data_IF_031810331912
#
_entry.id   IF_031810331912
#
_cell.length_a   1.000
_cell.length_b   1.000
_cell.length_c   1.000
_cell.angle_alpha   90.00
_cell.angle_beta   90.00
_cell.angle_gamma   90.00
#
_symmetry.space_group_name_H-M   'P 1'
#
loop_
_entity.id
_entity.type
_entity.pdbx_description
1 polymer ?
#
# COMPACT_ATOMS: atom_id res chain seq x y z
N UNK A 1 -21.05 13.23 2.31
CA UNK A 1 -20.08 12.94 3.16
C UNK A 1 -19.27 11.56 3.20
N UNK A 2 -20.34 10.70 3.32
CA UNK A 2 -19.87 9.29 3.97
C UNK A 2 -18.38 8.53 3.40
N UNK A 3 -18.51 8.97 1.94
CA UNK A 3 -17.46 8.19 1.10
C UNK A 3 -16.18 9.12 0.95
N UNK A 4 -16.17 10.56 1.04
CA UNK A 4 -15.14 11.16 1.86
C UNK A 4 -14.63 11.14 3.05
N UNK A 5 -15.26 11.05 4.27
CA UNK A 5 -14.88 10.72 5.51
C UNK A 5 -13.94 9.56 5.36
N UNK A 6 -14.51 8.36 5.03
CA UNK A 6 -14.05 7.15 4.59
C UNK A 6 -12.96 7.25 4.10
N UNK A 7 -12.40 7.53 3.18
CA UNK A 7 -11.77 7.64 2.13
C UNK A 7 -10.31 8.63 3.22
N UNK A 8 -10.56 9.68 3.82
CA UNK A 8 -9.77 10.60 4.81
C UNK A 8 -9.12 9.57 6.12
N UNK A 9 -10.14 9.04 6.90
CA UNK A 9 -9.59 7.66 7.68
C UNK A 9 -8.46 6.56 7.16
N UNK A 10 -8.74 6.03 6.27
CA UNK A 10 -8.13 5.20 5.01
C UNK A 10 -6.62 5.67 4.84
N UNK A 11 -6.93 7.07 4.23
CA UNK A 11 -5.48 7.90 4.30
C UNK A 11 -4.47 7.85 5.30
N UNK A 12 -4.98 8.42 6.99
CA UNK A 12 -4.35 8.73 7.85
C UNK A 12 -4.39 7.15 8.48
N UNK A 13 -4.95 6.29 8.48
CA UNK A 13 -4.17 4.77 8.56
C UNK A 13 -3.67 3.99 7.94
N UNK A 14 -3.72 4.28 6.79
CA UNK A 14 -2.89 3.43 5.50
C UNK A 14 -1.30 4.05 5.95
N UNK A 15 -1.14 5.41 5.68
CA UNK A 15 -0.44 6.30 5.86
C UNK A 15 0.50 5.89 7.25
N UNK A 16 -0.11 6.09 8.73
CA UNK A 16 0.35 5.19 9.93
C UNK A 16 1.16 4.01 9.42
N UNK A 17 0.52 3.04 9.02
CA UNK A 17 0.51 1.59 8.68
C UNK A 17 2.04 1.94 8.03
N UNK A 18 1.66 2.18 6.60
CA UNK A 18 3.31 2.73 5.63
C UNK A 18 4.14 2.84 6.54
N UNK A 19 4.03 4.18 7.13
CA UNK A 19 5.23 5.11 8.34
C UNK A 19 5.82 3.79 9.12
N UNK A 20 4.74 3.02 9.79
CA UNK A 20 5.28 2.56 10.90
C UNK A 20 6.31 1.46 10.16
N UNK A 21 5.79 0.97 9.34
CA UNK A 21 7.03 -0.38 8.48
C UNK A 21 8.08 0.40 7.91
N UNK A 22 8.18 1.61 7.56
CA UNK A 22 8.98 2.03 7.15
C UNK A 22 9.78 3.16 8.18
N UNK A 23 9.48 2.94 9.50
CA UNK A 23 10.03 3.34 10.10
C UNK A 23 10.79 1.92 11.10
N UNK A 24 10.12 1.34 11.63
CA UNK A 24 10.82 -0.27 11.64
C UNK A 24 12.09 -0.68 10.66
N UNK A 25 11.59 -0.48 9.94
CA UNK A 25 13.19 -1.02 8.75
C UNK A 25 13.82 0.03 9.05
N UNK A 26 13.73 1.17 9.13
CA UNK A 26 14.75 2.14 9.25
C UNK A 26 16.01 2.04 10.97
N UNK A 27 15.12 1.52 11.83
CA UNK A 27 15.85 0.96 13.12
C UNK A 27 16.34 -0.32 12.88
N UNK A 28 15.53 -1.25 12.19
CA UNK A 28 16.33 -2.48 11.72
C UNK A 28 17.60 -2.64 11.38
N UNK A 29 17.61 -1.96 10.01
CA UNK A 29 18.47 -1.55 9.17
C UNK A 29 19.82 -0.51 9.73
N UNK A 30 19.49 0.22 10.69
CA UNK A 30 20.63 1.32 10.93
C UNK A 30 20.61 2.09 10.30
N UNK A 31 19.77 2.95 9.21
CA UNK A 31 19.86 3.09 7.73
C UNK A 31 19.37 4.78 7.98
N UNK A 32 19.91 5.89 7.78
CA UNK A 32 19.91 7.05 8.23
C UNK A 32 19.50 7.68 6.67
N UNK A 33 20.12 8.18 5.85
CA UNK A 33 19.62 8.89 4.49
C UNK A 33 18.93 8.35 3.41
N UNK A 34 19.42 7.01 3.46
CA UNK A 34 18.30 6.00 1.89
C UNK A 34 17.03 5.85 2.84
N UNK A 35 16.68 6.17 4.15
CA UNK A 35 15.45 6.03 4.90
C UNK A 35 14.38 7.56 4.18
N UNK A 36 15.25 8.24 4.10
CA UNK A 36 13.91 9.52 3.71
C UNK A 36 13.77 9.28 2.50
N UNK A 37 13.79 8.86 1.15
CA UNK A 37 13.28 8.48 0.11
C UNK A 37 12.30 7.44 0.16
N UNK A 38 12.74 6.35 1.07
CA UNK A 38 11.57 5.15 1.10
C UNK A 38 10.43 6.21 2.22
N UNK A 39 10.51 6.96 3.04
CA UNK A 39 9.60 7.72 3.73
C UNK A 39 8.42 8.54 2.68
N UNK A 40 10.00 9.22 1.75
CA UNK A 40 8.41 10.07 0.75
C UNK A 40 8.11 9.33 -0.20
N UNK A 41 8.51 8.12 -0.85
CA UNK A 41 7.72 6.91 -1.59
C UNK A 41 6.75 6.47 -0.70
N UNK A 42 6.51 6.09 0.47
CA UNK A 42 5.57 5.78 0.97
C UNK A 42 4.30 6.47 1.54
N UNK A 43 4.55 8.01 1.72
CA UNK A 43 3.90 9.04 1.39
C UNK A 43 3.23 9.25 0.00
N UNK A 44 3.39 9.14 -1.01
CA UNK A 44 3.33 9.15 -2.00
C UNK A 44 2.21 7.76 -2.51
N UNK A 45 2.57 7.01 -2.64
CA UNK A 45 2.10 5.55 -2.49
C UNK A 45 0.76 5.40 -1.97
N UNK A 46 0.97 6.39 -0.44
CA UNK A 46 -0.47 6.24 0.62
C UNK A 46 -1.31 7.48 -0.62
N UNK A 47 -0.94 8.53 -0.78
CA UNK A 47 -2.14 9.45 -1.56
C UNK A 47 -2.27 8.42 -2.79
N UNK A 48 -1.38 8.13 -3.68
CA UNK A 48 -2.26 7.58 -4.97
C UNK A 48 -3.07 6.45 -4.63
N UNK A 49 -2.35 4.75 -3.47
CA UNK A 49 -3.41 4.68 -3.48
C UNK A 49 -4.85 5.29 -2.81
N UNK A 50 -5.15 6.29 -2.33
CA UNK A 50 -6.30 6.67 -1.46
C UNK A 50 -6.85 7.53 -2.54
N UNK A 51 -6.55 7.66 -3.62
CA UNK A 51 -7.16 8.30 -4.70
C UNK A 51 -7.70 7.21 -5.60
N UNK A 52 -7.06 6.43 -5.96
CA UNK A 52 -7.74 4.52 -6.45
C UNK A 52 -8.50 4.25 -5.55
N UNK A 53 -8.90 4.06 -4.36
CA UNK A 53 -9.87 3.10 -3.84
C UNK A 53 -11.18 4.46 -3.66
N UNK A 54 -10.98 5.73 -3.64
CA UNK A 54 -11.75 6.59 -3.61
C UNK A 54 -12.18 7.04 -5.05
N UNK A 55 -11.37 6.35 -5.95
CA UNK A 55 -12.22 6.40 -7.59
C UNK A 55 -13.33 4.98 -7.47
N UNK A 56 -12.57 3.88 -6.69
CA UNK A 56 -13.68 2.88 -6.97
C UNK A 56 -14.61 2.59 -6.46
N UNK A 57 -14.75 3.76 -5.34
CA UNK A 57 -16.44 3.57 -4.63
C UNK A 57 -17.61 4.69 -5.53
N UNK A 58 -17.18 4.97 -6.57
CA UNK A 58 -18.08 5.70 -7.48
C UNK A 58 -18.66 4.69 -8.40
N UNK A 59 -17.57 3.56 -8.71
CA UNK A 59 -18.39 2.67 -9.93
C UNK A 59 -19.37 1.66 -9.20
N UNK A 60 -20.62 1.69 -10.10
CA UNK A 60 -21.45 1.02 -9.57
C UNK A 60 -21.49 -0.30 -9.05
N UNK A 61 -20.60 -1.12 -9.26
CA UNK A 61 -20.26 -2.14 -8.09
C UNK A 61 -19.06 -2.12 -7.11
N UNK A 62 -19.01 -1.22 -6.35
CA UNK A 62 -18.24 -0.91 -5.84
C UNK A 62 -17.25 -1.73 -5.10
N UNK A 63 -17.68 -3.00 -4.31
CA UNK A 63 -16.99 -3.99 -3.89
C UNK A 63 -16.16 -4.98 -4.28
N UNK A 64 -16.65 -5.02 -5.76
CA UNK A 64 -16.31 -5.55 -6.81
C UNK A 64 -14.74 -4.67 -7.31
N UNK A 65 -15.06 -3.28 -7.33
CA UNK A 65 -13.84 -2.66 -7.69
C UNK A 65 -13.01 -1.99 -6.63
N UNK A 66 -13.81 -2.34 -5.69
CA UNK A 66 -12.40 -1.54 -4.29
C UNK A 66 -11.46 -3.54 -4.57
N UNK A 67 -12.13 -4.45 -4.28
CA UNK A 67 -11.79 -5.58 -4.61
C UNK A 67 -10.34 -6.27 -5.61
N UNK A 68 -10.87 -5.64 -6.89
CA UNK A 68 -9.65 -5.70 -7.72
C UNK A 68 -8.66 -4.41 -7.72
N UNK A 69 -9.06 -3.21 -7.45
CA UNK A 69 -7.65 -2.10 -7.06
C UNK A 69 -7.05 -2.75 -5.85
N UNK A 70 -7.47 -3.50 -4.81
CA UNK A 70 -6.43 -3.83 -3.91
C UNK A 70 -5.86 -4.64 -4.26
N UNK A 71 -6.56 -5.55 -4.91
CA UNK A 71 -5.44 -6.81 -6.03
C UNK A 71 -4.27 -6.38 -6.56
N UNK A 72 -5.12 -5.72 -7.63
CA UNK A 72 -4.12 -5.34 -8.39
C UNK A 72 -2.70 -4.34 -7.65
N UNK A 73 -3.48 -3.68 -6.95
CA UNK A 73 -2.29 -2.77 -5.57
C UNK A 73 -0.98 -3.52 -5.66
N UNK A 74 -1.53 -4.71 -4.81
CA UNK A 74 -0.47 -6.06 -4.09
C UNK A 74 0.19 -6.35 -5.09
N UNK A 75 -0.24 -7.20 -6.13
CA UNK A 75 -0.12 -7.38 -7.52
C UNK A 75 1.31 -6.70 -7.96
N UNK A 76 0.65 -5.58 -8.11
CA UNK A 76 2.06 -5.18 -8.94
C UNK A 76 3.15 -4.48 -7.83
N UNK A 77 3.07 -4.06 -6.35
CA UNK A 77 3.99 -4.23 -5.56
C UNK A 77 4.91 -4.75 -5.43
N UNK A 78 3.87 -6.19 -5.40
CA UNK A 78 4.84 -8.07 -5.00
C UNK A 78 5.82 -8.25 -6.11
N UNK A 79 4.95 -7.98 -7.51
CA UNK A 79 6.09 -8.25 -8.74
C UNK A 79 7.09 -7.53 -9.17
N UNK A 80 6.58 -6.29 -8.66
CA UNK A 80 8.05 -5.17 -8.94
C UNK A 80 9.09 -5.72 -7.92
N UNK A 81 8.53 -6.15 -6.48
CA UNK A 81 9.63 -5.79 -5.32
C UNK A 81 10.29 -7.67 -5.98
N UNK A 82 9.48 -8.66 -6.35
CA UNK A 82 10.69 -9.74 -6.93
C UNK A 82 11.41 -9.64 -8.15
N UNK A 83 10.93 -8.62 -9.34
CA UNK A 83 11.34 -8.37 -10.31
C UNK A 83 12.51 -7.57 -10.25
N UNK A 84 12.40 -6.47 -8.95
CA UNK A 84 13.85 -6.30 -8.32
C UNK A 84 14.86 -6.71 -8.36
N UNK A 85 14.57 -8.22 -6.95
CA UNK A 85 15.12 -8.99 -6.39
C UNK A 85 15.98 -9.87 -7.29
N UNK A 86 15.15 -10.40 -8.53
CA UNK A 86 15.51 -11.36 -9.69
C UNK A 86 16.53 -10.49 -10.41
N UNK A 87 16.47 -9.48 -10.38
CA UNK A 87 17.05 -8.21 -11.05
C UNK A 87 18.63 -8.42 -10.99
N UNK A 88 18.77 -8.18 -9.03
CA UNK A 88 19.87 -7.82 -8.42
C UNK A 88 20.23 -9.04 -8.51
N UNK A 89 19.91 -10.36 -8.64
CA UNK A 89 20.37 -12.06 -8.76
C UNK A 89 21.07 -12.21 -10.31
N UNK A 90 20.22 -11.32 -10.99
CA UNK A 90 21.21 -11.56 -12.64
C UNK A 90 22.37 -10.92 -12.55
N UNK A 91 22.82 -9.99 -11.86
CA UNK A 91 23.84 -8.81 -12.30
C UNK A 91 25.60 -9.78 -11.95
N UNK A 92 26.15 -9.62 -12.36
CA UNK A 92 27.61 -10.96 -12.59
C UNK A 92 28.46 -10.37 -11.43
N UNK A 93 29.06 -11.04 -10.82
CA UNK A 93 29.63 -11.35 -9.49
C UNK A 93 30.71 -10.15 -9.45
N UNK A 94 30.34 -9.24 -8.63
CA UNK A 94 31.13 -8.14 -8.30
C UNK A 94 30.37 -6.81 -8.83
N UNK A 95 29.27 -6.81 -9.37
CA UNK A 95 28.31 -5.46 -9.52
C UNK A 95 27.34 -5.93 -8.31
N UNK A 96 27.21 -6.82 -7.83
CA UNK A 96 25.79 -7.32 -7.23
C UNK A 96 26.38 -6.45 -5.21
N UNK A 97 26.23 -5.58 -5.49
CA UNK A 97 26.56 -4.55 -4.41
C UNK A 97 24.61 -5.13 -3.44
N UNK A 98 24.81 -6.91 -2.96
CA UNK A 98 23.91 -7.18 -2.11
C UNK A 98 23.66 -6.42 -0.76
N UNK A 99 24.69 -6.24 0.17
CA UNK A 99 24.36 -5.97 1.34
C UNK A 99 23.69 -3.88 1.41
N UNK A 100 23.96 -3.31 0.45
CA UNK A 100 23.07 -2.05 0.18
C UNK A 100 22.24 -1.97 -0.86
N UNK A 101 21.62 -2.73 -1.17
CA UNK A 101 20.38 -2.58 -2.27
C UNK A 101 19.22 -3.48 -1.51
N UNK A 102 19.21 -4.27 -0.95
CA UNK A 102 18.34 -4.92 -0.03
C UNK A 102 17.38 -4.70 1.02
N UNK A 103 18.02 -3.95 1.69
CA UNK A 103 17.76 -2.77 2.77
C UNK A 103 16.26 -1.89 1.72
N UNK A 104 17.17 -1.44 1.01
CA UNK A 104 16.05 -0.21 -0.02
C UNK A 104 15.07 -1.02 -0.46
N UNK A 105 15.13 -2.00 -1.28
CA UNK A 105 14.28 -2.66 -1.74
C UNK A 105 13.22 -3.08 -0.81
N UNK A 106 13.50 -3.50 0.18
CA UNK A 106 12.53 -3.75 1.48
C UNK A 106 12.05 -2.67 2.03
N UNK A 107 12.30 -1.63 2.34
CA UNK A 107 12.09 -0.21 2.68
C UNK A 107 10.98 -0.03 1.36
N UNK A 108 11.34 0.44 0.36
CA UNK A 108 10.22 0.61 -0.78
C UNK A 108 9.19 -0.49 -0.75
N UNK A 109 8.97 -1.73 -0.75
CA UNK A 109 7.96 -2.34 -1.10
C UNK A 109 7.07 -2.77 -0.26
N UNK A 110 8.21 -3.13 0.77
CA UNK A 110 6.99 -3.44 2.43
C UNK A 110 6.31 -2.80 2.75
N UNK A 111 6.30 -1.28 3.34
CA UNK A 111 5.74 0.01 3.51
C UNK A 111 4.24 0.08 2.51
N UNK A 112 5.09 0.11 0.71
CA UNK A 112 4.05 0.21 0.15
C UNK A 112 3.03 -0.70 0.31
N UNK A 113 3.31 -2.29 0.19
CA UNK A 113 2.38 -3.34 0.46
C UNK A 113 1.52 -2.82 1.45
N UNK A 114 2.24 -2.85 2.47
CA UNK A 114 1.36 -2.72 3.86
C UNK A 114 -0.13 -1.47 3.73
N UNK A 115 0.58 -0.35 3.51
CA UNK A 115 -0.57 0.90 3.02
C UNK A 115 -1.76 0.32 2.63
N UNK A 116 -1.32 -0.46 0.96
CA UNK A 116 -2.59 -0.97 0.22
C UNK A 116 -3.49 -2.06 0.85
N UNK A 117 -3.24 -2.65 1.60
CA UNK A 117 -3.65 -3.76 2.42
C UNK A 117 -4.28 -3.27 3.42
N UNK A 118 -3.75 -2.80 4.23
CA UNK A 118 -4.71 -1.34 5.22
C UNK A 118 -5.79 -0.48 4.83
N UNK A 119 -5.30 -0.03 3.35
CA UNK A 119 -6.59 0.82 2.57
C UNK A 119 -7.66 0.02 2.00
N UNK A 120 -7.30 -0.74 1.86
CA UNK A 120 -8.29 -2.21 1.18
C UNK A 120 -9.16 -2.60 1.84
N UNK A 121 -8.58 -2.89 3.46
CA UNK A 121 -9.57 -3.98 4.15
C UNK A 121 -10.25 -2.63 4.85
N UNK A 122 -9.97 -1.37 5.32
CA UNK A 122 -10.52 -0.33 6.05
C UNK A 122 -11.51 0.03 5.02
N UNK A 123 -11.71 0.39 3.47
CA UNK A 123 -12.26 1.00 2.51
C UNK A 123 -13.33 -0.57 2.17
N UNK A 124 -13.14 -1.65 1.68
CA UNK A 124 -13.52 -2.70 1.88
C UNK A 124 -14.66 -3.22 2.60
N UNK A 125 -14.08 -2.93 3.95
CA UNK A 125 -15.06 -3.39 5.00
C UNK A 125 -15.89 -2.27 5.27
N UNK A 126 -15.76 -0.89 5.44
CA UNK A 126 -16.52 0.30 5.35
C UNK A 126 -17.67 0.21 4.18
N UNK A 127 -17.65 0.17 3.22
CA UNK A 127 -18.53 -0.43 2.13
C UNK A 127 -19.38 -1.73 1.92
N UNK A 128 -18.49 -2.74 2.46
CA UNK A 128 -19.89 -4.06 3.13
C UNK A 128 -20.57 -3.42 4.37
N UNK A 129 -20.50 -3.18 5.43
CA UNK A 129 -21.50 -2.58 6.53
C UNK A 129 -22.13 -1.58 6.01
N UNK A 130 -22.04 -0.23 4.79
CA UNK A 130 -22.92 0.10 4.10
C UNK A 130 -24.43 -0.67 3.36
N UNK A 131 -23.56 -1.53 2.73
CA UNK A 131 -24.32 -2.46 1.79
C UNK A 131 -25.62 -3.51 2.75
N UNK A 132 -24.87 -3.89 3.59
CA UNK A 132 -25.42 -4.59 4.44
C UNK A 132 -26.79 -3.55 5.08
N UNK A 133 -26.32 -2.27 6.02
CA UNK A 133 -27.60 -1.43 6.46
C UNK A 133 -28.43 -1.13 5.34
N UNK A 134 -28.20 -0.94 3.89
CA UNK A 134 -29.09 -0.41 2.95
C UNK A 134 -30.22 -1.82 2.98
N UNK A 135 -30.20 -3.00 3.00
CA UNK A 135 -30.48 -4.21 2.45
C UNK A 135 -31.13 -4.29 3.73
N UNK A 136 -31.07 -4.18 5.04
CA UNK A 136 -31.59 -4.77 6.33
C UNK A 136 -32.73 -3.16 6.72
N UNK A 137 -32.89 -1.89 6.20
CA UNK A 137 -33.63 -1.05 6.38
C UNK A 137 -34.61 -1.06 5.31
N UNK A 138 -34.51 -2.20 4.01
CA UNK A 138 -35.51 -2.19 3.26
C UNK A 138 -36.41 -3.51 3.61
N UNK A 139 -36.46 -4.57 4.75
CA UNK A 139 -37.19 -5.45 5.19
C UNK A 139 -37.77 -4.67 6.64
#
# INVERSE_FOLDING_TARGET
>A
MRKFVTSLFALILSGLAGGLVALWLAIVTNANSEYILVFMVSALVTIVATVAFFIAQFVPNPQRAINLTGLVGVSLFVLAGIGLIAWTFSQPPGKAQWSGDLPVVAGLFLPSIATVIVQWLFVGWRVRRGLRAEAGAGA
#
